data_IF_334527134445
#
_entry.id   IF_334527134445
#
_cell.length_a   1.000
_cell.length_b   1.000
_cell.length_c   1.000
_cell.angle_alpha   90.00
_cell.angle_beta   90.00
_cell.angle_gamma   90.00
#
_symmetry.space_group_name_H-M   'P 1'
#
loop_
_entity.id
_entity.type
_entity.pdbx_description
1 polymer ?
#
# COMPACT_ATOMS: atom_id res chain seq x y z
N UNK A 1 29.03 19.14 2.42
CA UNK A 1 27.82 19.91 1.85
C UNK A 1 26.94 18.86 2.04
N UNK A 2 26.06 18.73 3.03
CA UNK A 2 24.99 17.58 2.83
C UNK A 2 24.04 18.43 1.89
N UNK A 3 24.26 18.04 1.00
CA UNK A 3 22.73 18.31 -0.06
C UNK A 3 21.17 18.43 0.68
N UNK A 4 20.73 19.09 1.03
CA UNK A 4 19.39 19.03 1.16
C UNK A 4 18.15 18.10 0.23
N UNK A 5 18.49 17.33 0.34
CA UNK A 5 16.84 16.92 -0.49
C UNK A 5 15.62 17.61 -0.28
N UNK A 6 15.55 17.64 -1.49
CA UNK A 6 13.93 18.81 -1.87
C UNK A 6 13.11 17.30 -1.96
N UNK A 7 12.02 17.23 -0.96
CA UNK A 7 11.23 16.44 -0.94
C UNK A 7 10.01 16.99 -1.98
N UNK A 8 9.35 16.19 -2.85
CA UNK A 8 7.82 16.66 -3.04
C UNK A 8 6.65 17.17 -2.30
N UNK A 9 5.49 17.58 -2.91
CA UNK A 9 4.37 17.45 -1.59
C UNK A 9 3.62 16.38 -1.99
N UNK A 10 2.65 15.80 -0.80
CA UNK A 10 1.76 14.84 -1.23
C UNK A 10 0.93 14.65 -2.42
N UNK A 11 0.35 16.14 -2.44
CA UNK A 11 -0.45 16.15 -3.70
C UNK A 11 0.13 15.95 -4.99
N UNK A 12 1.54 16.49 -5.29
CA UNK A 12 2.41 16.22 -6.14
C UNK A 12 3.17 14.90 -6.52
N UNK A 13 3.35 14.08 -5.56
CA UNK A 13 3.12 12.62 -5.58
C UNK A 13 2.19 11.88 -5.96
N UNK A 14 0.82 12.02 -5.01
CA UNK A 14 -0.12 11.70 -5.39
C UNK A 14 -0.66 11.18 -6.98
N UNK A 15 -0.43 12.82 -7.31
CA UNK A 15 -0.90 13.24 -9.09
C UNK A 15 -0.01 12.80 -10.16
N UNK A 16 0.84 11.54 -9.70
CA UNK A 16 1.79 10.84 -10.83
C UNK A 16 1.80 9.99 -11.04
N UNK A 17 0.69 9.42 -10.89
CA UNK A 17 0.26 8.12 -10.31
C UNK A 17 -1.00 7.55 -10.49
N UNK A 18 -1.79 6.56 -11.91
CA UNK A 18 -3.29 6.64 -11.66
C UNK A 18 -3.49 5.52 -10.11
N UNK A 19 -4.84 6.38 -9.57
CA UNK A 19 -4.81 5.64 -8.27
C UNK A 19 -6.07 5.31 -8.14
N UNK A 20 -6.72 4.66 -7.06
CA UNK A 20 -8.06 4.19 -6.76
C UNK A 20 -8.47 4.78 -5.62
N UNK A 21 -9.52 5.51 -5.78
CA UNK A 21 -10.22 6.36 -4.34
C UNK A 21 -10.37 5.42 -3.33
N UNK A 22 -10.18 5.46 -2.70
CA UNK A 22 -10.84 4.89 -0.79
C UNK A 22 -11.04 5.27 -0.15
N UNK A 23 -12.67 5.43 0.54
CA UNK A 23 -13.40 6.10 0.94
C UNK A 23 -14.90 5.21 1.80
N UNK A 24 -14.27 5.48 3.38
CA UNK A 24 -15.49 5.14 3.96
C UNK A 24 -16.11 6.07 5.34
N UNK A 25 -16.75 5.98 6.16
CA UNK A 25 -16.80 6.95 6.99
C UNK A 25 -15.42 7.05 7.97
N UNK A 26 -14.89 6.57 8.13
CA UNK A 26 -13.52 6.77 8.91
C UNK A 26 -12.39 7.80 8.24
N UNK A 27 -12.15 6.95 7.09
CA UNK A 27 -10.98 7.30 6.17
C UNK A 27 -11.30 7.49 4.64
N UNK A 28 -10.32 7.88 4.17
CA UNK A 28 -10.24 8.62 2.75
C UNK A 28 -8.66 8.80 2.30
N UNK A 29 -8.61 8.25 1.06
CA UNK A 29 -7.24 8.38 0.54
C UNK A 29 -7.64 7.61 -0.63
N UNK A 30 -6.29 6.84 -1.14
CA UNK A 30 -6.27 6.35 -2.45
C UNK A 30 -5.30 5.25 -2.33
N UNK A 31 -5.35 4.34 -3.52
CA UNK A 31 -4.15 3.29 -3.89
C UNK A 31 -3.60 3.75 -5.24
N UNK A 32 -2.30 3.51 -5.42
CA UNK A 32 -1.54 3.54 -6.24
C UNK A 32 -1.67 2.41 -6.82
N UNK A 33 -2.23 2.46 -8.56
CA UNK A 33 -2.36 1.38 -9.55
C UNK A 33 -0.79 1.31 -10.14
N UNK A 34 0.66 1.88 -9.59
CA UNK A 34 1.78 1.77 -9.17
C UNK A 34 2.20 0.92 -8.32
N UNK A 35 2.82 -0.40 -8.79
CA UNK A 35 3.37 -1.23 -7.42
C UNK A 35 2.04 -2.37 -6.57
N UNK A 36 0.90 -1.63 -6.82
CA UNK A 36 -0.49 -1.52 -6.39
C UNK A 36 -0.06 -1.57 -4.50
N UNK A 37 0.13 -0.36 -4.03
CA UNK A 37 0.53 0.22 -3.05
C UNK A 37 -0.36 0.89 -2.40
N UNK A 38 -0.64 1.09 -0.84
CA UNK A 38 -1.38 1.44 -0.52
C UNK A 38 -0.24 2.62 0.62
N UNK A 39 -0.74 3.69 -0.02
CA UNK A 39 0.51 4.70 0.75
C UNK A 39 -0.14 6.53 0.75
N UNK A 40 -1.43 6.16 0.52
CA UNK A 40 -2.19 7.41 1.12
C UNK A 40 -3.55 7.24 1.68
N UNK A 41 -3.81 7.38 3.24
CA UNK A 41 -4.87 7.33 3.87
C UNK A 41 -4.78 8.41 5.37
N UNK A 42 -5.93 8.85 4.73
CA UNK A 42 -6.15 10.33 6.19
C UNK A 42 -7.55 9.74 6.83
N UNK A 43 -7.25 9.94 7.82
CA UNK A 43 -8.00 9.46 9.04
C UNK A 43 -8.96 10.73 8.83
N UNK A 44 -10.90 10.54 8.80
CA UNK A 44 -11.75 11.96 8.61
C UNK A 44 -11.85 12.51 10.25
N UNK A 45 -11.69 11.74 11.07
CA UNK A 45 -12.53 11.95 12.10
C UNK A 45 -10.96 12.51 13.31
N UNK A 46 -10.07 12.29 13.05
CA UNK A 46 -8.64 12.68 14.18
C UNK A 46 -8.12 13.93 13.62
N UNK A 47 -7.92 15.11 13.97
CA UNK A 47 -7.21 16.03 13.97
C UNK A 47 -5.50 15.51 14.51
N UNK A 48 -4.68 16.51 13.97
CA UNK A 48 -3.19 16.63 13.95
C UNK A 48 -3.18 17.39 15.30
N UNK A 49 -3.49 18.03 15.51
CA UNK A 49 -3.53 18.84 16.78
C UNK A 49 -4.87 18.85 17.44
N UNK A 50 -5.46 19.67 18.82
CA UNK A 50 -6.70 20.13 19.49
C UNK A 50 -7.05 20.93 18.63
N UNK A 51 -6.25 21.84 17.70
CA UNK A 51 -6.78 22.81 17.52
C UNK A 51 -6.41 23.40 15.74
N UNK A 52 -5.62 22.49 14.95
CA UNK A 52 -5.56 21.76 14.27
C UNK A 52 -7.31 21.47 13.04
N UNK A 53 -7.19 22.63 11.85
CA UNK A 53 -8.31 21.85 11.37
C UNK A 53 -7.71 20.62 10.32
N UNK A 54 -6.23 20.70 10.05
CA UNK A 54 -5.97 19.30 9.30
C UNK A 54 -6.18 17.84 9.72
N UNK A 55 -6.81 16.80 8.95
CA UNK A 55 -6.66 15.20 9.63
C UNK A 55 -5.74 15.03 9.51
N UNK A 56 -5.55 14.04 10.13
CA UNK A 56 -4.48 13.36 10.47
C UNK A 56 -4.03 12.32 8.86
N UNK A 57 -2.70 12.52 8.66
CA UNK A 57 -2.42 11.86 7.38
C UNK A 57 -1.71 10.50 8.09
N UNK A 58 -2.37 9.33 7.88
CA UNK A 58 -2.04 8.14 8.03
C UNK A 58 -0.97 7.20 7.95
N UNK A 59 -0.78 7.40 6.18
CA UNK A 59 -0.21 6.86 4.99
C UNK A 59 -0.15 7.82 4.59
N UNK A 60 1.15 7.72 3.77
CA UNK A 60 1.91 9.20 3.26
C UNK A 60 3.00 8.22 1.90
N UNK A 61 3.05 8.68 1.16
CA UNK A 61 3.08 8.07 -0.31
C UNK A 61 4.67 8.18 -0.66
N UNK A 62 5.06 7.11 -0.85
CA UNK A 62 6.20 6.65 -1.47
C UNK A 62 7.27 7.85 -2.12
N UNK A 63 8.48 8.27 -1.33
CA UNK A 63 9.46 9.51 -1.80
C UNK A 63 9.11 10.61 -1.50
N UNK A 64 8.18 10.43 -0.58
CA UNK A 64 7.72 11.88 0.42
C UNK A 64 8.99 11.82 1.71
N UNK A 65 8.66 12.89 2.00
CA UNK A 65 9.74 13.54 3.20
C UNK A 65 9.23 12.30 5.02
N UNK A 66 8.32 12.07 4.49
CA UNK A 66 7.68 10.73 5.60
C UNK A 66 6.85 9.55 5.21
N UNK A 67 7.24 8.92 4.23
CA UNK A 67 7.16 7.84 3.51
C UNK A 67 6.27 7.12 4.68
N UNK A 68 5.05 6.47 4.24
CA UNK A 68 4.39 5.46 4.95
C UNK A 68 4.07 4.78 4.24
N UNK A 69 3.96 3.46 4.04
CA UNK A 69 2.96 2.69 3.23
C UNK A 69 2.85 1.06 3.08
N UNK A 70 1.92 0.73 2.55
CA UNK A 70 1.61 -0.80 2.96
C UNK A 70 1.70 -1.70 1.45
N UNK A 71 2.73 -2.66 1.49
CA UNK A 71 2.78 -3.35 0.07
C UNK A 71 2.64 -4.74 0.58
N UNK A 72 2.20 -5.79 -0.17
CA UNK A 72 1.92 -7.08 -0.82
C UNK A 72 2.52 -7.46 -1.96
N UNK A 73 3.15 -8.55 -1.81
CA UNK A 73 4.02 -9.63 -3.36
C UNK A 73 4.00 -10.91 -3.21
N UNK A 74 5.24 -11.34 -4.15
CA UNK A 74 5.45 -12.24 -4.04
C UNK A 74 7.05 -12.33 -4.39
N UNK A 75 7.46 -13.67 -3.63
CA UNK A 75 9.12 -13.66 -3.51
C UNK A 75 9.07 -15.59 -4.60
N UNK A 76 9.77 -15.49 -5.40
CA UNK A 76 10.38 -16.82 -6.21
C UNK A 76 11.50 -17.62 -5.55
N UNK A 77 11.53 -17.45 -4.65
CA UNK A 77 12.86 -17.83 -3.78
C UNK A 77 14.11 -18.09 -4.49
N UNK A 78 14.46 -16.92 -5.01
CA UNK A 78 15.83 -17.43 -5.84
C UNK A 78 15.71 -17.65 -7.35
N UNK A 79 14.79 -17.75 -7.77
CA UNK A 79 13.97 -18.36 -9.44
C UNK A 79 14.00 -16.44 -10.23
N UNK A 80 15.26 -16.10 -10.55
CA UNK A 80 15.22 -14.61 -11.63
C UNK A 80 14.79 -15.59 -12.36
N UNK A 81 14.22 -16.02 -13.24
CA UNK A 81 13.88 -16.35 -14.50
C UNK A 81 12.19 -16.10 -14.49
N UNK A 82 11.49 -16.43 -13.38
CA UNK A 82 10.14 -15.48 -13.05
C UNK A 82 10.12 -14.22 -13.06
N UNK A 83 9.38 -13.57 -13.61
CA UNK A 83 8.93 -12.26 -13.80
C UNK A 83 8.02 -12.29 -13.08
N UNK A 84 8.30 -11.23 -11.91
CA UNK A 84 7.13 -10.79 -10.74
C UNK A 84 6.91 -9.48 -10.91
N UNK A 85 5.76 -8.98 -10.44
CA UNK A 85 4.98 -7.82 -10.28
C UNK A 85 6.42 -6.78 -9.36
N UNK A 86 6.54 -5.97 -9.14
CA UNK A 86 7.61 -5.06 -8.43
C UNK A 86 6.39 -3.47 -8.26
N UNK A 87 7.25 -2.87 -7.67
CA UNK A 87 6.95 -1.44 -7.34
C UNK A 87 6.55 -0.69 -8.63
N UNK A 88 7.12 -0.83 -9.71
CA UNK A 88 7.37 -0.43 -10.95
C UNK A 88 5.95 -1.13 -11.70
N UNK A 89 6.00 -2.19 -11.28
CA UNK A 89 4.65 -2.55 -12.17
C UNK A 89 3.04 -1.64 -12.29
N UNK A 90 2.82 -1.58 -13.81
CA UNK A 90 1.35 -0.79 -13.55
C UNK A 90 0.37 -2.13 -13.37
N UNK A 91 -0.31 -1.64 -12.49
CA UNK A 91 -1.74 -2.55 -12.45
C UNK A 91 -2.86 -2.25 -12.97
N UNK A 92 -3.54 -3.42 -13.89
CA UNK A 92 -4.98 -2.82 -14.63
C UNK A 92 -6.31 -2.86 -13.31
N UNK A 93 -7.23 -2.22 -13.43
CA UNK A 93 -8.42 -2.01 -12.67
C UNK A 93 -9.49 -3.41 -13.20
N UNK A 94 -9.64 -4.44 -12.14
CA UNK A 94 -11.33 -4.98 -13.20
C UNK A 94 -11.98 -5.04 -12.57
N UNK A 95 -13.07 -4.52 -12.65
CA UNK A 95 -14.62 -3.57 -12.40
C UNK A 95 -14.38 -2.86 -11.68
N UNK A 96 -14.62 -2.48 -10.29
CA UNK A 96 -14.95 -1.21 -9.89
C UNK A 96 -13.53 -0.49 -9.71
N UNK A 97 -13.65 0.66 -9.69
CA UNK A 97 -12.51 1.61 -9.34
C UNK A 97 -12.69 2.90 -8.34
N UNK A 98 -13.34 2.32 -7.59
CA UNK A 98 -13.39 3.06 -6.36
C UNK A 98 -13.77 2.14 -5.01
N UNK A 99 -13.04 1.95 -3.63
CA UNK A 99 -13.12 0.78 -2.85
C UNK A 99 -13.79 1.67 -1.62
N UNK A 100 -14.64 1.03 -1.28
CA UNK A 100 -15.75 1.06 -0.31
C UNK A 100 -16.28 -0.18 0.44
N UNK A 101 -16.78 0.11 1.88
CA UNK A 101 -17.58 -1.10 2.20
C UNK A 101 -18.52 -1.59 1.14
N UNK A 102 -18.60 -2.90 1.08
CA UNK A 102 -19.59 -3.82 -0.12
C UNK A 102 -18.72 -3.43 -1.61
N UNK A 103 -17.80 -2.39 -1.39
CA UNK A 103 -17.18 -2.76 -3.30
C UNK A 103 -16.04 -2.79 -3.49
N UNK A 104 -15.68 -4.13 -3.23
CA UNK A 104 -13.82 -4.29 -3.21
C UNK A 104 -13.27 -3.94 -4.55
N UNK A 105 -12.23 -4.25 -4.44
CA UNK A 105 -11.55 -4.05 -5.94
C UNK A 105 -10.52 -4.85 -6.32
N UNK A 106 -10.42 -5.07 -7.41
CA UNK A 106 -9.36 -6.33 -8.00
C UNK A 106 -8.62 -5.94 -9.13
N UNK A 107 -7.34 -6.01 -8.95
CA UNK A 107 -6.34 -5.66 -9.39
C UNK A 107 -5.63 -7.14 -10.10
N UNK A 108 -5.16 -6.70 -11.50
CA UNK A 108 -4.51 -7.60 -12.34
C UNK A 108 -3.68 -7.09 -13.03
N UNK A 109 -2.50 -8.36 -13.26
CA UNK A 109 -1.48 -8.05 -13.53
C UNK A 109 -0.63 -9.06 -14.64
N UNK A 110 -0.54 -9.31 -15.83
CA UNK A 110 -0.15 -10.77 -16.80
C UNK A 110 1.24 -10.46 -16.71
N UNK A 111 2.51 -11.44 -16.42
CA UNK A 111 3.78 -11.48 -17.09
C UNK A 111 4.16 -11.52 -18.33
N UNK A 112 3.10 -12.15 -18.77
CA UNK A 112 3.28 -12.53 -20.23
C UNK A 112 3.80 -14.02 -20.57
N UNK A 113 4.38 -14.18 -19.51
CA UNK A 113 4.70 -15.84 -19.39
C UNK A 113 4.08 -16.85 -19.06
N UNK A 114 2.82 -16.63 -18.89
CA UNK A 114 1.44 -17.82 -18.42
C UNK A 114 1.09 -17.56 -17.16
N UNK A 115 1.45 -16.69 -16.55
CA UNK A 115 0.88 -16.23 -14.88
C UNK A 115 0.36 -14.66 -15.03
N UNK A 116 -0.95 -15.08 -14.30
CA UNK A 116 -2.03 -13.44 -14.24
C UNK A 116 -1.96 -13.52 -12.55
N UNK A 117 -1.33 -12.90 -12.09
CA UNK A 117 -1.22 -12.19 -10.96
C UNK A 117 -2.44 -11.84 -10.46
N UNK A 118 -2.76 -11.46 -9.39
CA UNK A 118 -4.10 -10.71 -8.53
C UNK A 118 -4.48 -10.27 -7.70
N UNK A 119 -4.69 -9.18 -7.09
CA UNK A 119 -5.13 -8.58 -5.79
C UNK A 119 -6.56 -8.21 -5.31
N UNK A 120 -7.20 -9.00 -4.87
CA UNK A 120 -8.63 -8.53 -4.45
C UNK A 120 -8.37 -7.62 -3.23
N UNK A 121 -8.39 -6.59 -2.87
CA UNK A 121 -8.61 -5.61 -1.82
C UNK A 121 -10.10 -5.37 -1.67
N UNK A 122 -10.21 -5.18 0.07
CA UNK A 122 -11.47 -5.22 0.33
C UNK A 122 -11.23 -4.39 1.51
N UNK A 123 -12.19 -2.92 2.06
CA UNK A 123 -12.53 -2.84 3.52
C UNK A 123 -13.73 -2.81 3.94
N UNK A 124 -13.67 -2.33 5.48
CA UNK A 124 -15.21 -3.15 5.61
C UNK A 124 -15.22 -1.24 6.61
N UNK A 125 -16.10 -1.09 7.18
CA UNK A 125 -16.85 0.40 7.21
C UNK A 125 -16.05 1.15 8.75
N UNK A 126 -15.03 0.07 9.36
CA UNK A 126 -14.05 0.88 10.25
C UNK A 126 -12.58 1.26 9.60
N UNK A 127 -11.79 0.67 9.71
CA UNK A 127 -10.08 0.74 9.42
C UNK A 127 -9.61 -0.76 8.71
N UNK A 128 -10.70 -1.91 8.60
CA UNK A 128 -9.22 -3.12 8.25
C UNK A 128 -9.58 -3.43 6.94
N UNK A 129 -8.37 -3.11 6.47
CA UNK A 129 -7.87 -3.75 5.04
C UNK A 129 -8.26 -5.16 5.01
N UNK A 130 -8.77 -6.15 4.00
CA UNK A 130 -8.37 -7.25 3.14
C UNK A 130 -7.89 -7.73 1.95
N UNK A 131 -6.73 -8.19 1.86
CA UNK A 131 -5.73 -8.13 0.68
C UNK A 131 -5.79 -9.70 0.87
N UNK A 132 -6.61 -10.10 -0.52
CA UNK A 132 -6.09 -11.50 -1.34
C UNK A 132 -5.01 -11.57 -1.95
N UNK A 133 -4.49 -12.32 -2.07
CA UNK A 133 -3.51 -12.55 -3.42
C UNK A 133 -3.48 -13.87 -3.90
N UNK A 134 -3.41 -13.78 -5.31
CA UNK A 134 -3.65 -14.86 -6.44
C UNK A 134 -2.94 -15.19 -7.48
N UNK A 135 -2.63 -16.45 -7.96
CA UNK A 135 -2.05 -17.04 -8.95
C UNK A 135 -2.83 -17.39 -9.95
N UNK A 136 -2.66 -17.88 -10.87
CA UNK A 136 -4.04 -18.18 -12.12
C UNK A 136 -1.94 -18.39 -12.93
N UNK A 137 -1.98 -19.54 -12.83
CA UNK A 137 -1.03 -20.39 -13.77
C UNK A 137 -1.73 -21.15 -15.18
N UNK A 138 -1.53 -20.87 -15.84
CA UNK A 138 -2.00 -20.96 -17.48
C UNK A 138 -0.64 -21.44 -18.19
N UNK A 139 0.26 -21.77 -17.69
CA UNK A 139 1.58 -22.75 -18.41
C UNK A 139 1.51 -23.84 -18.08
N UNK A 140 2.56 -24.85 -18.66
CA UNK A 140 2.66 -25.89 -17.95
C UNK A 140 3.21 -26.30 -17.44
N UNK A 141 4.32 -25.87 -16.16
CA UNK A 141 5.40 -25.55 -15.93
C UNK A 141 4.79 -25.61 -13.97
N UNK A 142 5.37 -26.07 -13.21
CA UNK A 142 5.18 -25.38 -11.79
C UNK A 142 6.30 -24.84 -11.29
N UNK A 143 5.60 -23.92 -10.48
CA UNK A 143 6.08 -22.71 -9.49
C UNK A 143 5.94 -22.84 -8.08
N UNK A 144 6.98 -22.34 -7.43
CA UNK A 144 6.87 -22.30 -6.30
C UNK A 144 6.96 -20.80 -5.93
N UNK A 145 5.59 -19.82 -5.16
CA UNK A 145 5.90 -18.63 -4.36
C UNK A 145 5.56 -18.52 -3.17
N UNK A 146 6.06 -17.12 -2.57
CA UNK A 146 6.11 -16.89 -1.36
C UNK A 146 5.47 -15.72 -1.05
N UNK A 147 4.20 -15.39 -0.58
CA UNK A 147 3.82 -13.99 -0.78
C UNK A 147 4.15 -13.62 0.39
N UNK A 148 4.21 -12.16 0.50
CA UNK A 148 4.88 -11.54 1.69
C UNK A 148 3.85 -9.88 1.54
N UNK A 149 3.72 -9.33 3.01
CA UNK A 149 3.62 -8.21 3.12
C UNK A 149 4.30 -7.38 3.95
N UNK A 150 4.73 -6.27 3.86
CA UNK A 150 5.45 -5.27 4.65
C UNK A 150 4.92 -3.72 4.35
N UNK A 151 4.79 -3.11 5.91
CA UNK A 151 4.59 -2.04 6.39
C UNK A 151 5.85 -1.25 6.52
N UNK A 152 6.19 -0.13 5.79
CA UNK A 152 7.59 0.50 5.29
C UNK A 152 6.83 1.95 6.18
N UNK A 153 7.92 2.23 7.42
CA UNK A 153 7.82 3.65 7.72
C UNK A 153 8.80 4.60 7.49
N UNK A 154 9.23 5.93 6.95
CA UNK A 154 10.65 6.46 7.23
C UNK A 154 10.66 7.28 8.74
N UNK A 155 11.67 7.06 9.27
CA UNK A 155 11.47 8.18 10.46
C UNK A 155 10.88 7.77 11.82
N UNK A 156 11.17 8.46 12.59
CA UNK A 156 10.25 8.05 13.77
C UNK A 156 9.23 9.03 13.84
N UNK A 157 8.09 8.30 15.03
CA UNK A 157 6.68 9.41 15.38
C UNK A 157 7.15 10.28 16.28
N UNK A 158 6.82 11.61 15.83
CA UNK A 158 6.84 13.27 16.69
C UNK A 158 6.38 12.54 17.80
N UNK A 159 6.77 13.27 19.04
CA UNK A 159 6.01 13.08 20.47
C UNK A 159 7.27 13.24 21.22
N UNK A 160 6.62 12.94 22.42
CA UNK A 160 7.82 13.21 23.92
C UNK A 160 8.53 11.72 24.02
N UNK A 161 9.58 12.53 23.95
CA UNK A 161 10.68 11.18 24.35
C UNK A 161 10.35 10.43 25.66
N UNK A 162 9.43 9.80 25.72
CA UNK A 162 9.17 8.46 26.79
C UNK A 162 10.24 7.58 26.47
N UNK A 163 10.65 7.27 28.06
CA UNK A 163 11.53 5.98 28.36
C UNK A 163 10.79 4.72 27.79
N UNK A 164 10.86 4.30 26.54
CA UNK A 164 10.16 3.07 25.89
C UNK A 164 11.05 1.78 26.25
N UNK A 165 10.52 0.58 26.56
CA UNK A 165 10.73 -0.53 27.01
C UNK A 165 11.50 -1.55 26.17
N UNK A 166 10.29 -1.03 25.31
CA UNK A 166 9.96 -1.93 23.61
C UNK A 166 9.29 -1.01 22.56
N UNK A 167 9.97 -1.16 21.19
CA UNK A 167 9.61 -0.88 20.10
C UNK A 167 9.31 -1.31 19.19
N UNK A 168 8.20 -1.82 18.54
CA UNK A 168 8.29 -2.79 17.32
C UNK A 168 6.77 -3.65 17.57
N UNK A 169 6.29 -4.32 16.66
CA UNK A 169 4.99 -5.55 17.15
C UNK A 169 5.33 -5.92 18.13
N UNK A 170 4.15 -6.22 19.10
CA UNK A 170 3.48 -6.72 19.96
C UNK A 170 2.69 -8.61 19.30
N UNK A 171 3.01 -9.27 19.71
CA UNK A 171 1.81 -10.61 19.03
C UNK A 171 1.77 -11.81 20.33
N UNK A 172 0.29 -12.31 20.24
CA UNK A 172 0.14 -13.33 20.95
C UNK A 172 -0.30 -14.23 19.88
N UNK A 173 0.96 -15.64 20.04
CA UNK A 173 0.61 -16.85 18.47
C UNK A 173 -0.10 -17.77 19.45
#
# INVERSE_FOLDING_TARGET
>A
EKKIKKFESRNDLISKTKRIKIENENIKGSLSLQGAVIDDIIFKNYKETLNSENEVAFLNPINSSNEYFIETGWDSGGDDKIKLPTRNTIWSVKGNSFLSPNNPVILEWDNEDGLLFSKKVELDSKFLFKITQNIKNNSNKSFQFYPYAQIYREGKPEGTQIYILHEGFLGVF
#
